data_IF_310085878878
#
_entry.id   IF_310085878878
#
_cell.length_a   1.000
_cell.length_b   1.000
_cell.length_c   1.000
_cell.angle_alpha   90.00
_cell.angle_beta   90.00
_cell.angle_gamma   90.00
#
_symmetry.space_group_name_H-M   'P 1'
#
loop_
_entity.id
_entity.type
_entity.pdbx_description
1 polymer ?
#
# COMPACT_ATOMS: atom_id res chain seq x y z
N UNK A 1 -1.40 -2.25 23.40
CA UNK A 1 -1.74 -2.05 21.58
C UNK A 1 -0.75 -3.00 21.29
N UNK A 2 -1.61 -4.06 20.34
CA UNK A 2 -0.03 -4.70 19.38
C UNK A 2 -0.02 -4.07 18.33
N UNK A 3 1.47 -3.57 17.99
CA UNK A 3 1.84 -2.96 17.20
C UNK A 3 1.59 -4.07 15.45
N UNK A 4 0.72 -3.61 14.56
CA UNK A 4 0.60 -3.80 13.31
C UNK A 4 1.85 -3.55 12.83
N UNK A 5 2.04 -5.18 12.42
CA UNK A 5 3.78 -5.31 11.29
C UNK A 5 3.34 -5.51 10.50
N UNK A 6 3.41 -4.63 9.03
CA UNK A 6 2.62 -4.29 7.43
C UNK A 6 3.82 -5.16 6.64
N UNK A 7 5.06 -5.57 7.07
CA UNK A 7 6.15 -5.72 6.39
C UNK A 7 7.34 -6.25 7.19
N UNK A 8 8.64 -6.98 7.37
CA UNK A 8 9.83 -6.70 8.00
C UNK A 8 10.55 -5.53 8.15
N UNK A 9 10.49 -4.67 6.97
CA UNK A 9 11.17 -3.68 6.59
C UNK A 9 10.36 -2.18 7.32
N UNK A 10 10.93 -1.56 8.65
CA UNK A 10 10.08 -0.29 9.06
C UNK A 10 9.54 0.29 8.36
N UNK A 11 11.07 0.97 7.17
CA UNK A 11 10.36 1.89 6.57
C UNK A 11 9.31 1.95 5.76
N UNK A 12 8.75 0.75 4.96
CA UNK A 12 7.77 -0.27 4.56
C UNK A 12 6.36 0.15 5.40
N UNK A 13 6.43 0.03 6.64
CA UNK A 13 5.33 -0.28 7.96
C UNK A 13 4.88 1.13 7.97
N UNK A 14 6.26 2.27 8.58
CA UNK A 14 5.99 3.55 8.75
C UNK A 14 5.00 4.15 7.39
N UNK A 15 5.46 3.52 6.25
CA UNK A 15 5.10 4.44 5.02
C UNK A 15 3.56 4.08 4.53
N UNK A 16 3.28 2.19 4.77
CA UNK A 16 1.50 2.10 5.03
C UNK A 16 0.76 2.09 5.91
N UNK A 17 1.51 2.73 7.16
CA UNK A 17 0.54 3.27 8.29
C UNK A 17 0.35 4.73 7.85
N UNK A 18 0.71 5.79 7.52
CA UNK A 18 0.66 6.84 6.44
C UNK A 18 -0.35 6.79 5.57
N UNK A 19 -0.37 5.92 4.93
CA UNK A 19 -1.44 5.62 3.64
C UNK A 19 -2.70 5.46 3.97
N UNK A 20 -2.57 4.47 5.10
CA UNK A 20 -3.94 4.35 6.13
C UNK A 20 -4.16 5.50 6.66
N UNK A 21 -3.41 6.11 7.45
CA UNK A 21 -3.91 7.65 8.21
C UNK A 21 -4.42 8.33 7.00
N UNK A 22 -4.07 8.24 5.72
CA UNK A 22 -4.82 9.36 4.84
C UNK A 22 -6.03 8.64 3.92
N UNK A 23 -6.62 7.66 4.82
CA UNK A 23 -7.61 6.93 4.19
C UNK A 23 -7.85 5.90 3.22
N UNK A 24 -6.71 5.25 3.24
CA UNK A 24 -6.36 4.01 2.37
C UNK A 24 -6.88 3.08 3.71
N UNK A 25 -6.78 1.55 2.57
CA UNK A 25 -7.56 0.11 3.36
C UNK A 25 -6.35 -0.56 3.16
N UNK A 26 -5.74 -1.01 4.48
CA UNK A 26 -4.56 -1.79 4.42
C UNK A 26 -5.54 -3.63 3.96
N UNK A 27 -5.10 -4.64 3.22
CA UNK A 27 -5.11 -5.64 3.20
C UNK A 27 -4.22 -6.24 3.83
N UNK A 28 -4.19 -7.80 4.60
CA UNK A 28 -3.51 -8.43 4.84
C UNK A 28 -2.85 -9.59 3.83
N UNK A 29 -1.72 -9.84 3.69
CA UNK A 29 -1.45 -11.12 2.80
C UNK A 29 -2.73 -11.85 2.52
N UNK A 30 -3.41 -12.28 3.45
CA UNK A 30 -4.62 -13.27 3.14
C UNK A 30 -4.20 -14.44 2.13
N UNK A 31 -4.87 -14.87 1.35
CA UNK A 31 -4.42 -16.06 0.48
C UNK A 31 -3.15 -15.32 -1.00
N UNK A 32 -2.69 -14.32 -0.85
CA UNK A 32 -1.85 -13.58 -1.46
C UNK A 32 -0.59 -13.70 -0.81
N UNK A 33 0.67 -14.02 -1.78
CA UNK A 33 2.02 -13.68 -1.54
C UNK A 33 2.06 -11.96 -1.01
N UNK A 34 1.57 -11.35 -1.47
CA UNK A 34 2.17 -9.94 -1.01
C UNK A 34 0.90 -8.97 -0.26
N UNK A 35 0.83 -8.43 0.96
CA UNK A 35 -0.44 -7.23 1.55
C UNK A 35 -0.63 -6.70 0.21
N UNK A 36 -1.52 -5.78 0.50
CA UNK A 36 -2.36 -5.14 -0.45
C UNK A 36 -2.50 -3.73 0.26
N UNK A 37 -2.43 -2.58 -0.45
CA UNK A 37 -3.47 -1.21 0.33
C UNK A 37 -4.34 -0.97 -1.21
N UNK A 38 -5.48 -0.36 -0.76
CA UNK A 38 -6.52 0.43 -1.32
C UNK A 38 -7.07 1.82 -1.07
N UNK A 39 -6.47 2.32 -2.30
CA UNK A 39 -6.54 3.61 -2.40
C UNK A 39 -8.06 4.08 -2.56
N UNK A 40 -8.48 5.08 -1.75
CA UNK A 40 -10.06 5.99 -1.62
C UNK A 40 -10.77 5.76 -3.13
N UNK A 41 -9.88 5.78 -4.29
CA UNK A 41 -10.58 6.02 -5.30
C UNK A 41 -10.38 4.44 -6.38
N UNK A 42 -10.46 3.59 -5.48
CA UNK A 42 -10.52 2.35 -5.69
C UNK A 42 -9.27 1.50 -6.18
N UNK A 43 -8.35 2.03 -6.80
CA UNK A 43 -7.12 1.72 -6.80
C UNK A 43 -6.45 0.70 -5.91
N UNK A 44 -5.73 -0.23 -6.49
CA UNK A 44 -4.94 -1.03 -5.26
C UNK A 44 -3.28 -0.98 -5.75
N UNK A 45 -2.65 -0.93 -4.65
CA UNK A 45 -1.28 -1.15 -4.58
C UNK A 45 -0.81 -2.56 -3.70
N UNK A 46 0.52 -3.62 -4.48
CA UNK A 46 0.76 -4.36 -3.85
C UNK A 46 2.01 -4.36 -2.59
N UNK A 47 2.18 -4.12 -1.52
CA UNK A 47 3.15 -4.04 -0.35
C UNK A 47 3.96 -4.99 -0.71
N UNK A 48 5.46 -4.61 -0.74
CA UNK A 48 6.37 -5.97 -1.50
C UNK A 48 6.75 -6.26 0.43
N UNK A 49 7.08 -7.69 0.22
CA UNK A 49 7.02 -7.98 2.29
C UNK A 49 7.98 -7.81 2.44
N UNK A 50 9.56 -8.03 1.85
CA UNK A 50 10.29 -7.66 2.04
C UNK A 50 11.48 -7.04 1.14
N UNK A 51 12.42 -6.11 1.20
CA UNK A 51 13.08 -5.73 0.39
C UNK A 51 14.12 -4.99 0.75
N UNK A 52 15.32 -5.62 0.35
CA UNK A 52 16.60 -5.57 0.08
C UNK A 52 17.18 -4.47 -0.38
N UNK A 53 16.42 -3.38 -1.37
CA UNK A 53 16.81 -2.18 -2.02
C UNK A 53 16.07 -0.76 -1.13
N UNK A 54 17.19 -0.02 -0.83
CA UNK A 54 17.03 1.09 0.08
C UNK A 54 15.51 1.69 -0.63
N UNK A 55 15.81 1.62 -1.99
CA UNK A 55 14.74 2.76 -3.19
C UNK A 55 12.95 1.94 -2.89
N UNK A 56 12.61 0.73 -2.56
CA UNK A 56 11.35 0.27 -2.60
C UNK A 56 10.47 1.24 -1.95
N UNK A 57 10.86 1.69 -0.69
CA UNK A 57 9.92 2.82 -0.05
C UNK A 57 9.64 4.23 -0.94
N UNK A 58 10.80 4.53 -1.78
CA UNK A 58 10.48 5.66 -3.04
C UNK A 58 9.68 5.20 -3.81
N UNK A 59 10.06 3.96 -4.59
CA UNK A 59 8.79 3.94 -5.51
C UNK A 59 7.54 3.30 -4.99
N UNK A 60 7.53 2.52 -3.76
CA UNK A 60 6.06 2.69 -3.03
C UNK A 60 5.26 3.87 -2.78
N UNK A 61 6.55 4.91 -2.57
CA UNK A 61 5.88 6.55 -2.16
C UNK A 61 5.16 6.60 -3.69
N UNK A 62 6.23 6.76 -4.23
CA UNK A 62 5.59 7.25 -6.28
C UNK A 62 4.67 7.09 -6.68
N UNK A 63 4.57 5.08 -6.35
CA UNK A 63 3.15 4.30 -6.83
C UNK A 63 2.09 5.07 -6.38
N UNK A 64 2.23 5.01 -5.02
CA UNK A 64 0.83 5.58 -4.15
C UNK A 64 0.47 6.99 -4.51
N UNK A 65 1.18 7.91 -4.36
CA UNK A 65 1.04 9.39 -4.96
C UNK A 65 0.14 9.07 -6.74
N UNK A 66 1.03 8.57 -7.62
CA UNK A 66 0.52 8.42 -8.42
C UNK A 66 -1.08 7.95 -9.05
N UNK A 67 -1.14 6.98 -7.84
CA UNK A 67 -2.80 6.04 -7.53
C UNK A 67 -3.33 6.95 -7.21
N UNK A 68 -3.05 7.64 -6.38
CA UNK A 68 -3.98 8.95 -5.41
C UNK A 68 -4.54 10.03 -6.22
N UNK A 69 -3.42 10.94 -6.83
CA UNK A 69 -4.05 11.56 -8.27
C UNK A 69 -4.85 11.47 -9.41
N UNK A 70 -5.01 10.13 -9.83
CA UNK A 70 -6.01 9.12 -11.39
C UNK A 70 -7.14 9.22 -10.37
N UNK A 71 -7.99 9.72 -11.45
CA UNK A 71 -9.32 9.82 -11.64
C UNK A 71 -9.88 8.73 -10.74
N UNK A 72 -10.90 8.32 -9.73
CA UNK A 72 -11.48 7.08 -9.62
C UNK A 72 -11.76 5.87 -10.28
N UNK A 73 -11.19 4.74 -9.97
CA UNK A 73 -12.10 3.85 -11.25
C UNK A 73 -13.36 3.59 -11.22
N UNK A 74 -14.04 4.09 -12.83
CA UNK A 74 -14.98 4.15 -12.76
C UNK A 74 -15.09 2.41 -12.53
N UNK A 75 -16.41 2.05 -11.69
CA UNK A 75 -16.85 0.86 -10.94
C UNK A 75 -17.34 -0.48 -12.17
N UNK A 76 -17.53 0.33 -13.37
CA UNK A 76 -18.30 -0.58 -14.00
C UNK A 76 -16.96 -0.99 -15.56
N UNK A 77 -15.95 -1.36 -15.19
CA UNK A 77 -15.12 -1.52 -16.00
C UNK A 77 -14.81 -3.49 -15.28
N UNK A 78 -15.96 -4.02 -15.30
CA UNK A 78 -15.86 -5.79 -15.82
C UNK A 78 -15.60 -6.03 -17.07
#
# INVERSE_FOLDING_TARGET
MARVIFSSTRAINDEVARLVRNGWVFQGKGRGKHAKVFAPNGRVLSIPGSTSNYNAVQDLRHRAQRLAAMPALDANRR
#
